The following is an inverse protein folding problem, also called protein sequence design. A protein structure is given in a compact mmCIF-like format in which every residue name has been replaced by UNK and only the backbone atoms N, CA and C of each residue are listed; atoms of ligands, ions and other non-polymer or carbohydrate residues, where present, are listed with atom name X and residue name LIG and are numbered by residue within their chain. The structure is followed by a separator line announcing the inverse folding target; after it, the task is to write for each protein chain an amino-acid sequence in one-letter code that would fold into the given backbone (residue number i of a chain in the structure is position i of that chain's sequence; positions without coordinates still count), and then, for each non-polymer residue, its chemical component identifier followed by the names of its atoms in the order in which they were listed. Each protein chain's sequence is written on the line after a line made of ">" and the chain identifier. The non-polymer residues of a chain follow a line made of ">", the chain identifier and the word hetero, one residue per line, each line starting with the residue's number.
data_IF_676523620612
#
_entry.id   IF_676523620612
#
_cell.length_a   1.000
_cell.length_b   1.000
_cell.length_c   1.000
_cell.angle_alpha   90.00
_cell.angle_beta   90.00
_cell.angle_gamma   90.00
#
_symmetry.space_group_name_H-M   'P 1'
#
loop_
_entity.id
_entity.type
_entity.pdbx_description
1 polymer ?
#
# COMPACT_ATOMS: atom_id res chain seq x y z
N UNK A 1 -13.64 3.52 6.21
CA UNK A 1 -13.61 5.05 7.09
C UNK A 1 -14.91 5.79 7.19
N UNK A 2 -15.97 5.62 6.91
CA UNK A 2 -17.24 6.12 6.88
C UNK A 2 -17.77 5.47 8.31
N UNK A 3 -17.54 4.51 8.89
CA UNK A 3 -17.87 4.07 10.23
C UNK A 3 -17.19 5.49 11.11
N UNK A 4 -16.28 5.94 11.02
CA UNK A 4 -15.49 6.86 12.32
C UNK A 4 -15.52 8.14 11.50
N UNK A 5 -16.27 8.26 11.02
CA UNK A 5 -16.70 9.85 10.21
C UNK A 5 -15.77 10.68 9.42
N UNK A 6 -14.92 9.76 9.17
CA UNK A 6 -13.46 9.99 7.69
C UNK A 6 -14.25 10.69 6.46
N UNK A 7 -13.98 11.25 5.16
CA UNK A 7 -14.23 10.81 4.20
C UNK A 7 -14.01 9.90 3.33
N UNK A 8 -14.43 9.24 2.24
CA UNK A 8 -14.19 8.11 1.66
C UNK A 8 -12.47 8.45 1.05
N UNK A 9 -12.21 7.39 0.71
CA UNK A 9 -10.76 7.90 0.03
C UNK A 9 -10.64 7.75 -1.78
N UNK A 10 -10.42 9.02 -2.49
CA UNK A 10 -10.81 8.74 -3.96
C UNK A 10 -9.55 7.00 -4.36
N UNK A 11 -9.85 7.14 -5.36
CA UNK A 11 -8.80 6.07 -5.74
C UNK A 11 -7.22 6.67 -6.76
N UNK A 12 -6.46 6.38 -6.55
CA UNK A 12 -5.83 7.08 -7.39
C UNK A 12 -5.49 7.23 -8.95
N UNK A 13 -4.79 8.10 -9.30
CA UNK A 13 -5.05 7.54 -11.17
C UNK A 13 -3.94 6.48 -11.40
N UNK A 14 -3.38 6.50 -12.98
CA UNK A 14 -2.93 5.33 -12.71
C UNK A 14 -1.20 5.61 -12.84
N UNK A 15 -0.73 6.33 -12.20
CA UNK A 15 0.06 6.92 -11.37
C UNK A 15 0.54 6.37 -9.77
N UNK A 16 -0.39 6.38 -9.19
CA UNK A 16 -0.49 5.93 -7.97
C UNK A 16 -0.56 4.32 -8.21
N UNK A 17 -1.05 3.80 -9.05
CA UNK A 17 -1.79 2.75 -9.20
C UNK A 17 -0.21 1.61 -9.66
N UNK A 18 0.25 2.39 -10.59
CA UNK A 18 1.39 1.60 -11.00
C UNK A 18 2.48 1.83 -9.74
N UNK A 19 2.65 2.98 -9.01
CA UNK A 19 3.39 2.96 -8.14
C UNK A 19 3.22 2.05 -6.96
N UNK A 20 1.62 1.47 -6.63
CA UNK A 20 1.74 0.67 -5.59
C UNK A 20 1.77 -0.89 -6.07
N UNK A 21 1.87 -1.14 -7.51
CA UNK A 21 2.03 -2.44 -8.00
C UNK A 21 3.34 -2.58 -8.56
N UNK A 22 4.33 -1.36 -8.53
CA UNK A 22 5.82 -1.79 -7.98
C UNK A 22 6.38 -2.21 -6.97
N UNK A 23 5.65 -1.25 -5.82
CA UNK A 23 6.02 -1.78 -4.69
C UNK A 23 5.48 -3.36 -4.09
N UNK A 24 4.39 -3.51 -4.34
CA UNK A 24 4.09 -5.50 -4.63
C UNK A 24 5.04 -6.25 -4.95
N UNK A 25 5.55 -5.93 -6.25
CA UNK A 25 6.53 -7.17 -6.41
C UNK A 25 7.75 -6.82 -5.77
N UNK A 26 8.52 -5.50 -5.45
CA UNK A 26 9.60 -5.29 -4.62
C UNK A 26 9.22 -6.24 -3.08
N UNK A 27 8.25 -6.45 -2.36
CA UNK A 27 8.20 -6.77 -1.36
C UNK A 27 8.18 -8.77 -1.14
N UNK A 28 7.83 -8.57 -2.54
CA UNK A 28 8.23 -10.36 -2.85
C UNK A 28 9.45 -10.59 -2.80
N UNK A 29 10.24 -9.88 -2.73
CA UNK A 29 11.75 -9.95 -2.41
C UNK A 29 12.54 -9.36 -1.37
N UNK A 30 11.99 -7.81 -0.95
CA UNK A 30 12.62 -7.75 0.34
C UNK A 30 11.23 -7.28 1.33
N UNK A 31 10.80 -8.04 2.21
CA UNK A 31 9.66 -7.73 3.27
C UNK A 31 9.62 -6.68 3.94
N UNK A 32 10.08 -5.13 3.85
CA UNK A 32 10.22 -4.22 4.14
C UNK A 32 9.65 -3.32 3.54
N UNK A 33 9.58 -2.08 4.11
CA UNK A 33 9.50 -0.69 4.01
C UNK A 33 10.71 -0.21 3.08
N UNK A 34 11.41 -0.65 3.37
CA UNK A 34 12.76 0.05 2.76
C UNK A 34 12.64 -1.14 1.55
N UNK A 35 13.06 0.06 0.19
CA UNK A 35 12.71 -0.67 -0.99
C UNK A 35 14.33 -1.78 -1.28
N UNK A 36 14.30 -2.39 -2.05
CA UNK A 36 15.62 -2.88 -2.87
C UNK A 36 16.90 -2.40 -3.18
N UNK A 37 16.14 -1.28 -3.46
CA UNK A 37 17.70 -0.26 -3.63
C UNK A 37 18.15 0.39 -2.68
N UNK A 38 18.19 0.05 -1.12
CA UNK A 38 17.70 0.80 0.13
C UNK A 38 17.21 1.93 0.06
N UNK A 39 16.70 2.95 -1.10
CA UNK A 39 15.66 4.24 -0.62
C UNK A 39 14.65 3.58 0.40
N UNK A 40 13.84 4.50 0.78
CA UNK A 40 12.67 4.31 1.77
C UNK A 40 11.05 4.35 0.85
N UNK A 41 9.95 3.59 1.04
CA UNK A 41 9.14 2.98 -0.03
C UNK A 41 8.48 3.90 -0.73
N UNK A 42 8.79 5.42 0.12
CA UNK A 42 7.86 6.86 -0.92
C UNK A 42 8.56 7.34 -1.62
N UNK A 43 9.68 6.61 -2.16
CA UNK A 43 10.73 7.34 -3.40
C UNK A 43 9.92 6.51 -4.05
N UNK A 44 9.31 5.51 -4.17
CA UNK A 44 8.50 5.34 -5.94
C UNK A 44 7.49 6.49 -5.88
N UNK A 45 6.85 7.04 -5.42
CA UNK A 45 6.16 7.91 -5.85
C UNK A 45 6.53 8.98 -6.63
N UNK A 46 7.40 9.53 -6.16
CA UNK A 46 8.43 10.30 -7.38
C UNK A 46 8.93 9.73 -9.07
N UNK A 47 9.02 8.50 -8.90
CA UNK A 47 10.03 7.60 -9.57
C UNK A 47 8.55 7.30 -10.97
N UNK A 48 7.34 7.47 -10.26
CA UNK A 48 6.03 7.23 -10.89
C UNK A 48 5.53 8.70 -11.40
N UNK A 49 6.17 9.82 -11.04
CA UNK A 49 5.58 11.02 -11.46
C UNK A 49 4.28 10.98 -10.34
N UNK A 50 4.10 10.29 -9.11
CA UNK A 50 2.94 11.58 -8.30
C UNK A 50 3.90 12.12 -7.54
N UNK A 51 3.44 13.57 -7.79
CA UNK A 51 3.41 14.85 -7.04
C UNK A 51 2.76 14.95 -5.52
N UNK A 52 1.57 14.41 -4.99
CA UNK A 52 1.06 14.39 -3.81
C UNK A 52 2.07 14.00 -2.66
N UNK A 53 1.88 14.68 -1.60
CA UNK A 53 2.58 14.32 -0.65
C UNK A 53 2.25 12.54 -0.28
N UNK A 54 3.23 11.83 0.34
CA UNK A 54 3.02 10.31 0.94
C UNK A 54 2.36 10.70 2.11
N UNK A 55 1.37 9.86 2.46
CA UNK A 55 0.68 9.58 3.76
C UNK A 55 1.24 8.45 4.73
N UNK A 56 1.38 7.21 3.64
CA UNK A 56 1.49 6.66 4.37
C UNK A 56 1.15 4.53 3.54
N UNK A 57 2.06 3.50 3.76
CA UNK A 57 1.96 2.44 3.12
C UNK A 57 1.36 1.16 4.22
N UNK A 58 0.79 0.78 3.32
CA UNK A 58 0.49 -0.93 4.06
C UNK A 58 1.13 -1.71 3.16
N UNK A 59 1.70 -2.61 3.61
CA UNK A 59 2.02 -4.13 3.36
C UNK A 59 1.13 -5.28 3.58
N UNK A 60 1.28 -6.29 3.05
CA UNK A 60 0.74 -7.59 3.61
C UNK A 60 1.38 -8.32 2.53
N UNK A 61 1.42 -9.92 2.99
CA UNK A 61 1.78 -10.87 2.28
C UNK A 61 0.93 -12.45 2.95
N UNK A 62 0.79 -13.06 2.18
CA UNK A 62 0.34 -14.60 2.09
C UNK A 62 -1.82 -14.49 2.23
N UNK A 63 -2.11 -13.25 2.36
CA UNK A 63 -3.65 -12.87 2.33
C UNK A 63 -3.83 -13.34 0.67
N UNK A 64 -5.36 -13.73 0.86
CA UNK A 64 -5.54 -14.56 -0.73
C UNK A 64 -6.54 -14.09 -0.70
N UNK A 65 -7.27 -13.11 -0.45
CA UNK A 65 -8.48 -12.01 -1.09
C UNK A 65 -8.53 -10.29 -0.19
N UNK A 66 -8.88 -9.93 -1.17
CA UNK A 66 -8.81 -8.24 -0.71
C UNK A 66 -9.58 -7.90 0.58
N UNK A 67 -10.88 -9.20 0.71
CA UNK A 67 -11.36 -8.77 2.38
C UNK A 67 -10.33 -8.84 3.46
N UNK A 68 -9.85 -10.46 3.02
CA UNK A 68 -8.85 -10.60 3.95
C UNK A 68 -7.85 -9.78 4.39
N UNK A 69 -7.12 -9.48 3.47
CA UNK A 69 -6.03 -8.12 3.71
C UNK A 69 -6.23 -6.98 4.28
N UNK A 70 -7.70 -6.56 4.38
CA UNK A 70 -8.42 -5.23 4.63
C UNK A 70 -8.33 -5.59 6.51
N UNK A 71 -9.16 -6.75 6.58
CA UNK A 71 -9.69 -7.33 7.98
C UNK A 71 -8.36 -7.02 8.55
N UNK A 72 -7.39 -8.08 8.15
CA UNK A 72 -5.39 -7.60 8.57
C UNK A 72 -5.29 -6.78 8.89
N UNK A 73 -5.04 -5.61 8.03
CA UNK A 73 -4.88 -4.50 8.20
C UNK A 73 -5.63 -3.33 9.48
N UNK A 74 -6.99 -3.55 9.27
CA UNK A 74 -7.59 -3.24 10.30
C UNK A 74 -7.86 -3.93 12.01
N UNK A 75 -7.30 -5.14 11.54
CA UNK A 75 -6.69 -5.03 13.36
C UNK A 75 -5.27 -5.12 13.83
N UNK A 76 -4.72 -4.34 13.02
CA UNK A 76 -3.06 -3.85 13.36
C UNK A 76 -3.43 -2.30 13.91
N UNK A 77 -2.84 -2.37 14.48
CA UNK A 77 -3.02 -0.95 14.98
C UNK A 77 -2.25 0.25 13.96
N UNK A 78 -0.82 0.32 13.56
CA UNK A 78 -0.05 0.74 12.60
C UNK A 78 -0.99 0.64 11.23
N UNK A 79 -0.92 -0.24 10.90
CA UNK A 79 -1.89 -0.11 9.78
C UNK A 79 -3.26 0.31 9.52
N UNK A 80 -3.90 -0.04 10.59
CA UNK A 80 -5.48 0.84 10.95
C UNK A 80 -5.00 2.37 11.05
N UNK A 81 -4.53 2.82 11.52
CA UNK A 81 -3.92 4.12 11.73
C UNK A 81 -3.42 4.43 9.88
N UNK A 82 -2.92 4.34 9.82
CA UNK A 82 -2.74 4.33 8.01
C UNK A 82 -4.14 4.54 7.30
N UNK A 83 -4.85 3.87 7.35
CA UNK A 83 -6.62 3.51 6.83
C UNK A 83 -7.59 4.81 7.55
N UNK A 84 -7.06 4.77 8.64
CA UNK A 84 -8.04 6.09 9.10
C UNK A 84 -7.16 7.38 9.58
N UNK A 85 -5.89 7.62 8.88
CA UNK A 85 -5.31 8.91 8.74
C UNK A 85 -6.13 10.14 7.75
N UNK A 86 -6.88 10.92 8.60
CA UNK A 86 -8.00 12.05 8.37
C UNK A 86 -7.58 13.02 7.10
N UNK A 87 -5.51 12.62 7.02
CA UNK A 87 -5.24 13.49 6.04
C UNK A 87 -4.86 12.96 4.47
N UNK A 88 -5.23 11.62 4.78
CA UNK A 88 -4.98 10.97 3.60
C UNK A 88 -6.22 11.21 2.50
N UNK A 89 -5.68 11.63 1.37
CA UNK A 89 -6.77 11.37 0.39
C UNK A 89 -7.68 10.44 -0.78
N UNK A 90 -6.04 10.32 -0.62
CA UNK A 90 -6.08 9.26 -2.13
C UNK A 90 -5.36 7.42 -1.82
N UNK A 91 -5.95 6.52 -2.46
CA UNK A 91 -4.93 5.53 -2.28
C UNK A 91 -5.06 4.67 -3.45
N UNK A 92 -3.65 3.85 -4.04
CA UNK A 92 -3.47 3.40 -4.89
C UNK A 92 -3.62 1.53 -4.39
N UNK A 93 -3.72 0.91 -5.26
CA UNK A 93 -3.66 -1.03 -4.71
C UNK A 93 -3.03 -1.41 -5.32
N UNK A 94 -1.80 -2.07 -4.71
CA UNK A 94 -0.84 -3.08 -6.03
C UNK A 94 -1.11 -4.41 -5.30
N UNK A 95 -0.87 -5.87 -6.40
CA UNK A 95 -0.87 -7.28 -5.99
C UNK A 95 -0.45 -7.90 -6.50
N UNK A 96 0.91 -8.53 -6.11
CA UNK A 96 1.35 -9.35 -6.91
C UNK A 96 1.61 -10.69 -6.30
N UNK A 97 1.10 -12.10 -7.56
CA UNK A 97 1.69 -12.69 -6.94
C UNK A 97 2.62 -13.74 -7.48
N UNK A 98 3.53 -14.50 -6.65
CA UNK A 98 4.85 -15.52 -7.06
C UNK A 98 4.89 -16.28 -6.43
N UNK A 99 4.46 -17.48 -7.61
CA UNK A 99 4.46 -19.01 -6.69
C UNK A 99 6.18 -19.12 -6.20
N UNK A 100 6.85 -18.70 -6.39
CA UNK A 100 8.45 -18.73 -5.99
C UNK A 100 8.91 -17.78 -4.69
N UNK A 101 7.65 -17.02 -4.53
CA UNK A 101 8.39 -16.26 -3.16
C UNK A 101 7.56 -16.92 -2.04
N UNK A 102 7.73 -16.59 -0.97
CA UNK A 102 7.87 -17.32 0.31
C UNK A 102 6.35 -16.99 0.31
N UNK A 103 5.29 -16.17 0.46
CA UNK A 103 4.55 -16.00 1.20
C UNK A 103 3.34 -15.92 -0.14
N UNK A 104 3.45 -16.14 -1.74
CA UNK A 104 2.81 -16.13 -2.99
C UNK A 104 2.42 -14.68 -2.67
N UNK A 105 1.47 -14.26 -2.23
CA UNK A 105 0.59 -12.72 -2.26
C UNK A 105 0.88 -11.83 -1.78
N UNK A 106 1.46 -10.85 -2.48
CA UNK A 106 1.71 -10.12 -2.14
C UNK A 106 0.83 -8.45 -1.96
N UNK A 107 0.78 -7.43 -1.17
CA UNK A 107 -0.35 -6.40 -1.16
C UNK A 107 0.18 -5.19 -0.68
N UNK A 108 -0.24 -4.40 -1.62
CA UNK A 108 0.37 -2.69 -1.06
C UNK A 108 -0.68 -1.84 -1.27
N UNK A 109 -1.01 -1.00 -0.29
CA UNK A 109 -1.70 0.42 0.07
C UNK A 109 -1.23 1.14 0.02
N UNK A 110 -0.88 2.57 -0.90
CA UNK A 110 -0.31 3.27 -1.06
C UNK A 110 -0.77 4.74 -0.34
N UNK A 111 -1.07 5.30 0.21
CA UNK A 111 -1.96 6.70 0.93
C UNK A 111 -1.14 8.31 0.33
N UNK A 112 -1.93 9.27 -0.47
CA UNK A 112 -1.62 10.39 -0.06
C UNK A 112 -2.62 11.05 0.04
N UNK A 113 -1.93 12.40 0.23
CA UNK A 113 -2.25 13.62 0.79
C UNK A 113 -3.28 14.35 -0.29
#
# INVERSE_FOLDING_TARGET
>A
RAKYGLQPLVMGDAKLTAAAQQRAEEIATVNSHVRPNGTKWYTVLSEYGVTDAAAGENAAWGNVSPEEVVNAWMNSEGHRANILDPEARAMGVGYYYNSSSTWGHQWIQLFTK
#
